data_IF_313303296571
#
_entry.id   IF_313303296571
#
_cell.length_a   1.000
_cell.length_b   1.000
_cell.length_c   1.000
_cell.angle_alpha   90.00
_cell.angle_beta   90.00
_cell.angle_gamma   90.00
#
_symmetry.space_group_name_H-M   'P 1'
#
loop_
_entity.id
_entity.type
_entity.pdbx_description
1 polymer ?
#
# COMPACT_ATOMS: atom_id res chain seq x y z
N UNK A 1 22.27 -3.59 23.07
CA UNK A 1 21.26 -2.91 21.77
C UNK A 1 20.74 -2.03 21.95
N UNK A 2 20.55 -1.11 20.74
CA UNK A 2 19.77 0.16 21.12
C UNK A 2 18.41 0.02 21.28
N UNK A 3 17.80 0.81 22.10
CA UNK A 3 16.38 0.67 22.33
C UNK A 3 15.65 1.60 21.10
N UNK A 4 14.87 0.79 20.55
CA UNK A 4 13.57 1.26 19.38
C UNK A 4 12.04 1.75 19.71
N UNK A 5 12.16 3.25 19.23
CA UNK A 5 11.03 3.60 19.42
C UNK A 5 10.04 4.16 18.40
N UNK A 6 8.94 4.18 17.72
CA UNK A 6 8.02 4.37 17.13
C UNK A 6 7.98 5.95 17.23
N UNK A 7 8.40 6.94 16.47
CA UNK A 7 8.26 8.67 16.91
C UNK A 7 7.33 8.41 15.82
N UNK A 8 6.82 8.56 14.74
CA UNK A 8 5.59 8.35 13.41
C UNK A 8 5.09 7.53 13.35
N UNK A 9 3.66 8.25 12.87
CA UNK A 9 2.95 7.19 12.06
C UNK A 9 1.86 7.95 10.91
N UNK A 10 1.64 6.65 9.65
CA UNK A 10 0.96 7.93 8.83
C UNK A 10 0.24 6.03 7.98
N UNK A 11 -1.32 6.67 7.40
CA UNK A 11 -1.89 5.50 7.45
C UNK A 11 -2.90 5.68 5.92
N UNK A 12 -3.04 5.34 5.17
CA UNK A 12 -4.20 5.43 4.23
C UNK A 12 -5.00 4.13 4.06
N UNK A 13 -6.05 4.30 4.07
CA UNK A 13 -7.37 2.78 4.57
C UNK A 13 -8.78 2.96 3.80
N UNK A 14 -9.32 2.07 3.56
CA UNK A 14 -10.71 2.31 3.64
C UNK A 14 -11.50 2.99 4.71
N UNK A 15 -10.83 3.49 5.78
CA UNK A 15 -11.73 3.83 6.76
C UNK A 15 -11.16 6.01 6.65
N UNK A 16 -9.91 6.19 5.96
CA UNK A 16 -9.43 7.31 5.86
C UNK A 16 -8.60 7.32 5.36
N UNK A 17 -7.91 8.60 4.81
CA UNK A 17 -6.94 8.94 3.93
C UNK A 17 -5.60 9.35 5.34
N UNK A 18 -6.07 9.44 6.33
CA UNK A 18 -4.84 10.17 7.24
C UNK A 18 -5.66 8.91 8.91
N UNK A 19 -4.08 9.42 9.68
CA UNK A 19 -5.05 8.70 11.24
C UNK A 19 -6.34 9.58 11.99
N UNK A 20 -6.36 10.64 11.95
CA UNK A 20 -7.67 11.26 12.58
C UNK A 20 -9.03 11.01 11.67
N UNK A 21 -8.88 10.52 10.51
CA UNK A 21 -10.08 10.22 9.83
C UNK A 21 -10.14 8.72 10.19
N UNK A 22 -8.99 7.75 10.62
CA UNK A 22 -9.34 6.59 10.55
C UNK A 22 -9.83 6.49 12.06
N UNK A 23 -9.42 7.20 13.20
CA UNK A 23 -9.70 7.21 14.29
C UNK A 23 -10.72 7.58 14.56
N UNK A 24 -11.51 8.45 13.83
CA UNK A 24 -12.84 9.22 14.06
C UNK A 24 -13.83 8.04 13.20
N UNK A 25 -13.19 6.72 12.29
CA UNK A 25 -13.97 6.09 11.54
C UNK A 25 -14.09 4.79 12.50
N UNK A 26 -12.94 4.30 13.40
CA UNK A 26 -12.74 3.71 14.76
C UNK A 26 -14.04 4.11 15.43
N UNK A 27 -14.04 4.90 16.19
CA UNK A 27 -14.90 5.31 17.01
C UNK A 27 -16.23 5.40 17.00
N UNK A 28 -16.60 5.48 15.22
CA UNK A 28 -17.86 5.26 15.20
C UNK A 28 -18.16 3.91 14.74
N UNK A 29 -17.11 3.15 15.10
CA UNK A 29 -17.62 1.81 14.34
C UNK A 29 -17.89 1.98 12.46
N UNK A 30 -17.33 2.56 12.08
CA UNK A 30 -17.84 2.96 10.84
C UNK A 30 -17.07 1.84 9.92
N UNK A 31 -17.87 1.01 8.72
CA UNK A 31 -17.00 -0.12 7.89
C UNK A 31 -16.66 0.73 6.71
N UNK A 32 -15.91 0.59 5.90
CA UNK A 32 -15.34 1.15 4.95
C UNK A 32 -15.13 0.06 4.18
N UNK A 33 -16.25 -0.78 3.86
CA UNK A 33 -16.43 -1.80 2.81
C UNK A 33 -17.48 -1.15 1.98
N UNK A 34 -17.39 -1.07 1.07
CA UNK A 34 -18.54 -0.75 -0.17
C UNK A 34 -18.77 -1.90 -1.09
N UNK A 35 -19.80 -2.09 -2.16
CA UNK A 35 -20.06 -2.71 -3.11
C UNK A 35 -19.57 -2.06 -4.19
N UNK A 36 -18.78 -2.94 -5.21
CA UNK A 36 -18.12 -2.63 -6.58
C UNK A 36 -18.79 -3.32 -7.25
N UNK A 37 -19.44 -2.59 -8.16
CA UNK A 37 -20.14 -2.39 -9.76
C UNK A 37 -19.04 -3.37 -10.39
N UNK A 38 -18.43 -2.45 -10.55
CA UNK A 38 -17.22 -2.88 -11.47
C UNK A 38 -16.86 -4.70 -10.98
N UNK A 39 -16.71 -5.38 -9.86
CA UNK A 39 -16.49 -6.84 -9.73
C UNK A 39 -17.57 -7.66 -9.93
N UNK A 40 -18.80 -6.83 -9.84
CA UNK A 40 -20.75 -7.66 -10.51
C UNK A 40 -20.11 -7.44 -11.86
N UNK A 41 -19.93 -6.75 -12.57
CA UNK A 41 -19.85 -6.33 -14.05
C UNK A 41 -18.77 -7.51 -14.66
N UNK A 42 -17.76 -7.81 -13.97
CA UNK A 42 -16.61 -8.72 -14.07
C UNK A 42 -16.87 -10.33 -14.08
N UNK A 43 -18.42 -10.00 -13.85
CA UNK A 43 -18.70 -11.54 -12.86
C UNK A 43 -18.02 -12.34 -11.78
N UNK A 44 -17.33 -11.73 -10.92
CA UNK A 44 -16.48 -12.04 -9.61
C UNK A 44 -17.66 -12.06 -8.89
N UNK A 45 -17.48 -13.51 -7.81
CA UNK A 45 -18.59 -13.87 -6.86
C UNK A 45 -18.25 -13.20 -5.69
N UNK A 46 -17.71 -12.43 -5.19
CA UNK A 46 -17.40 -11.38 -4.45
C UNK A 46 -17.23 -9.74 -4.94
N UNK A 47 -18.35 -9.36 -4.49
CA UNK A 47 -18.74 -7.63 -4.75
C UNK A 47 -18.10 -6.64 -4.20
N UNK A 48 -17.90 -6.95 -2.89
CA UNK A 48 -17.08 -5.90 -1.72
C UNK A 48 -15.34 -5.65 -2.25
N UNK A 49 -15.44 -4.75 -1.85
CA UNK A 49 -14.01 -3.86 -1.65
C UNK A 49 -14.02 -2.77 -0.59
N UNK A 50 -12.91 -3.01 -0.19
CA UNK A 50 -12.36 -1.49 0.93
C UNK A 50 -11.90 -0.72 0.13
N UNK A 51 -12.33 0.15 -0.36
CA UNK A 51 -12.35 1.88 -1.44
C UNK A 51 -11.37 2.46 -0.89
N UNK A 52 -10.78 3.03 -1.39
CA UNK A 52 -9.76 4.26 -0.85
C UNK A 52 -10.89 5.24 -1.49
N UNK A 53 -10.59 6.14 -0.15
CA UNK A 53 -11.48 7.69 -0.99
C UNK A 53 -10.45 8.34 -1.56
N UNK A 54 -11.03 9.53 -2.47
CA UNK A 54 -9.98 10.52 -2.97
C UNK A 54 -8.94 10.92 -2.18
N UNK A 55 -7.55 10.84 -2.88
CA UNK A 55 -6.12 11.21 -2.27
C UNK A 55 -5.65 12.80 -2.87
N UNK A 56 -5.79 13.46 -2.61
CA UNK A 56 -4.99 14.63 -2.78
C UNK A 56 -3.56 14.44 -2.97
N UNK A 57 -3.35 13.65 -3.92
CA UNK A 57 -1.00 13.57 -4.00
C UNK A 57 -0.61 14.70 -4.24
N UNK A 58 -1.08 16.23 -4.65
CA UNK A 58 -0.24 17.20 -5.00
C UNK A 58 0.51 18.19 -3.89
N UNK A 59 0.04 17.65 -2.93
CA UNK A 59 0.66 18.34 -1.67
C UNK A 59 1.94 17.54 -1.33
N UNK A 60 2.24 16.46 -1.79
CA UNK A 60 3.52 15.28 -1.30
C UNK A 60 3.63 15.16 -2.71
N UNK A 61 3.67 14.52 -4.11
CA UNK A 61 4.19 13.75 -4.98
C UNK A 61 3.98 14.83 -6.43
N UNK A 62 5.28 14.84 -6.86
CA UNK A 62 5.01 15.84 -7.54
C UNK A 62 5.05 15.18 -9.18
N UNK A 63 4.20 15.70 -9.93
CA UNK A 63 3.43 15.05 -11.47
C UNK A 63 4.30 14.26 -12.13
N UNK A 64 5.64 14.59 -12.07
CA UNK A 64 6.99 13.75 -12.84
C UNK A 64 7.17 12.10 -12.43
N UNK A 65 7.11 12.36 -10.97
CA UNK A 65 6.88 11.51 -9.87
C UNK A 65 6.20 10.34 -9.95
N UNK A 66 4.66 10.59 -10.23
CA UNK A 66 3.43 10.31 -10.28
C UNK A 66 3.60 9.07 -11.82
N UNK A 67 4.44 9.44 -12.93
CA UNK A 67 4.15 8.54 -13.83
C UNK A 67 4.56 7.10 -13.44
N UNK A 68 5.62 7.42 -12.28
CA UNK A 68 6.55 6.21 -12.10
C UNK A 68 6.09 4.93 -11.17
N UNK A 69 4.95 5.29 -10.55
CA UNK A 69 4.54 5.22 -9.21
C UNK A 69 3.16 4.28 -9.55
N UNK A 70 2.94 3.24 -9.06
CA UNK A 70 1.41 1.89 -8.84
C UNK A 70 0.80 2.88 -7.76
N UNK A 71 -0.50 2.58 -7.31
CA UNK A 71 -1.48 2.86 -6.02
C UNK A 71 -0.73 2.56 -5.04
N UNK A 72 0.09 1.36 -4.76
CA UNK A 72 0.45 1.27 -3.61
C UNK A 72 1.92 2.18 -3.23
N UNK A 73 2.71 2.40 -4.05
CA UNK A 73 3.30 3.56 -3.68
C UNK A 73 2.99 5.03 -3.58
N UNK A 74 2.14 4.97 -4.12
CA UNK A 74 1.05 6.52 -3.99
C UNK A 74 0.21 6.21 -2.43
N UNK A 75 -0.09 5.57 -2.09
CA UNK A 75 -0.65 5.23 -0.44
C UNK A 75 0.71 5.13 0.32
N UNK A 76 1.86 4.33 0.16
CA UNK A 76 2.67 4.50 0.93
C UNK A 76 3.24 5.89 0.99
N UNK A 77 3.28 6.99 -0.05
CA UNK A 77 3.72 8.27 0.18
C UNK A 77 3.52 9.14 1.29
N UNK A 78 1.25 9.03 0.77
CA UNK A 78 0.98 10.09 1.57
C UNK A 78 1.18 9.19 3.18
N UNK A 79 0.98 8.59 3.52
CA UNK A 79 1.17 7.81 4.38
C UNK A 79 2.86 8.40 5.29
N UNK A 80 3.92 7.99 4.42
CA UNK A 80 5.01 8.34 5.15
C UNK A 80 5.39 10.18 5.03
N UNK A 81 4.50 10.68 4.21
CA UNK A 81 4.62 12.09 4.46
C UNK A 81 3.74 12.46 5.81
N UNK A 82 3.08 12.32 6.41
CA UNK A 82 2.13 12.00 7.63
C UNK A 82 3.11 11.69 8.58
N UNK A 83 3.65 10.40 8.35
CA UNK A 83 4.56 9.64 9.48
C UNK A 83 5.74 10.92 9.85
N UNK A 84 6.24 11.17 8.89
CA UNK A 84 7.54 12.51 8.72
C UNK A 84 7.08 13.85 9.35
N UNK A 85 6.30 14.21 9.06
CA UNK A 85 5.61 15.31 9.96
C UNK A 85 5.07 14.86 11.45
N UNK A 86 4.65 13.96 11.72
CA UNK A 86 4.47 13.68 13.01
C UNK A 86 5.59 13.63 13.82
N UNK A 87 6.35 12.90 13.15
CA UNK A 87 7.80 12.37 13.77
C UNK A 87 9.03 14.01 14.23
N UNK A 88 8.64 15.22 13.76
CA UNK A 88 9.15 16.18 13.52
C UNK A 88 10.67 15.65 13.09
N UNK A 89 10.94 15.20 12.68
CA UNK A 89 12.29 15.39 11.82
C UNK A 89 12.23 16.43 10.41
N UNK A 90 13.92 16.61 10.38
CA UNK A 90 13.90 17.96 9.76
C UNK A 90 14.25 16.96 7.99
N UNK A 91 14.40 17.88 7.17
CA UNK A 91 14.66 17.28 5.79
C UNK A 91 15.79 16.46 5.67
N UNK A 92 16.91 17.60 6.35
CA UNK A 92 18.27 17.04 6.39
C UNK A 92 18.59 15.34 6.98
N UNK A 93 17.45 15.34 7.81
CA UNK A 93 17.57 13.80 9.12
C UNK A 93 16.59 13.17 8.16
N UNK A 94 16.07 13.42 7.56
CA UNK A 94 15.11 12.31 6.42
C UNK A 94 16.12 12.05 6.06
N UNK A 95 17.15 12.82 4.33
CA UNK A 95 17.77 12.89 3.60
C UNK A 95 19.25 12.66 4.28
N UNK A 96 19.70 11.75 5.18
CA UNK A 96 20.37 11.45 6.18
C UNK A 96 21.32 9.72 5.77
N UNK A 97 22.22 9.90 5.75
CA UNK A 97 22.83 8.29 5.00
C UNK A 97 22.60 6.94 6.50
N UNK A 98 22.33 7.83 7.60
CA UNK A 98 21.88 6.80 8.62
C UNK A 98 20.33 6.87 9.00
N UNK A 99 19.49 7.02 8.27
CA UNK A 99 17.86 7.36 7.46
C UNK A 99 17.57 6.42 6.42
N UNK A 100 17.20 4.88 7.08
CA UNK A 100 17.36 4.16 6.27
C UNK A 100 15.19 3.86 5.24
N UNK A 101 14.99 2.82 4.83
CA UNK A 101 14.01 2.76 4.42
C UNK A 101 13.71 1.39 3.96
N UNK A 102 12.89 0.75 4.69
CA UNK A 102 12.42 -0.81 4.37
C UNK A 102 10.88 -0.65 4.52
N UNK A 103 10.44 -1.22 3.26
CA UNK A 103 8.74 -0.92 2.51
C UNK A 103 8.44 -1.68 1.63
N UNK A 104 7.28 -2.74 1.10
CA UNK A 104 7.45 -3.58 0.96
C UNK A 104 5.60 -3.65 0.42
N UNK A 105 5.39 -4.75 -0.49
CA UNK A 105 3.85 -4.86 -0.49
C UNK A 105 4.13 -6.46 -1.20
N UNK A 106 2.86 -7.10 -0.71
CA UNK A 106 2.89 -8.27 -0.70
C UNK A 106 2.94 -9.33 -2.42
N UNK A 107 2.27 -8.48 -3.11
CA UNK A 107 1.91 -8.12 -4.21
C UNK A 107 3.15 -7.29 -5.47
N UNK A 108 3.12 -7.56 -6.43
CA UNK A 108 3.27 -6.26 -7.01
C UNK A 108 2.33 -5.55 -8.01
N UNK A 109 2.56 -4.36 -8.72
CA UNK A 109 0.87 -4.00 -9.16
C UNK A 109 0.48 -5.37 -10.70
N UNK A 110 -0.35 -5.91 -9.98
CA UNK A 110 -0.64 -7.16 -11.22
C UNK A 110 -1.54 -6.37 -12.55
N UNK A 111 -2.14 -5.13 -12.14
CA UNK A 111 -3.09 -3.90 -13.03
C UNK A 111 -2.14 -3.31 -14.15
N UNK A 112 -0.68 -2.85 -13.76
CA UNK A 112 -0.15 -2.24 -14.39
C UNK A 112 0.53 -3.63 -15.65
N UNK A 113 0.88 -4.77 -15.01
CA UNK A 113 1.56 -6.18 -16.34
C UNK A 113 0.26 -6.06 -17.08
N UNK A 114 -0.58 -6.18 -16.85
CA UNK A 114 -1.67 -6.52 -17.26
C UNK A 114 -2.61 -5.95 -18.22
N UNK A 115 -2.38 -4.33 -17.95
CA UNK A 115 -2.28 -3.49 -19.10
C UNK A 115 -0.88 -3.20 -20.35
N UNK A 116 0.09 -3.45 -19.46
CA UNK A 116 0.89 -3.52 -20.56
C UNK A 116 1.23 -4.49 -21.85
N UNK A 117 0.49 -5.35 -20.94
CA UNK A 117 0.17 -6.98 -21.83
C UNK A 117 -0.55 -6.32 -23.15
N UNK A 118 -1.62 -6.24 -22.61
CA UNK A 118 -3.12 -5.96 -23.15
C UNK A 118 -2.46 -4.48 -24.38
N UNK A 119 -1.51 -3.50 -24.23
CA UNK A 119 -1.42 -2.43 -24.93
C UNK A 119 0.00 -3.33 -26.09
N UNK A 120 0.46 -4.07 -25.74
CA UNK A 120 1.48 -4.67 -26.45
C UNK A 120 0.84 -5.36 -27.34
N UNK A 121 -0.18 -6.30 -27.42
CA UNK A 121 -1.51 -6.83 -28.03
C UNK A 121 -1.85 -6.35 -28.85
N UNK A 122 -2.52 -5.13 -28.44
CA UNK A 122 -3.25 -4.31 -29.07
C UNK A 122 -2.72 -3.48 -30.05
N UNK A 123 -1.70 -2.55 -29.56
CA UNK A 123 -0.83 -1.02 -30.24
C UNK A 123 0.52 -1.49 -30.49
N UNK A 124 1.08 -2.80 -30.03
CA UNK A 124 2.55 -3.00 -29.85
C UNK A 124 3.95 -2.15 -28.87
N UNK A 125 5.01 -2.72 -28.91
CA UNK A 125 5.88 -2.14 -28.17
C UNK A 125 5.94 -0.86 -27.95
N UNK A 126 5.52 0.12 -29.03
CA UNK A 126 5.62 1.47 -28.57
C UNK A 126 5.31 2.63 -27.99
N UNK A 127 3.61 1.34 -27.91
CA UNK A 127 2.50 2.26 -26.88
C UNK A 127 3.00 1.93 -25.18
N UNK A 128 3.54 1.12 -25.05
CA UNK A 128 3.62 0.19 -23.78
C UNK A 128 4.16 0.97 -23.04
N UNK A 129 5.16 1.96 -23.17
CA UNK A 129 5.55 3.45 -22.68
C UNK A 129 6.65 3.11 -21.83
N UNK A 130 7.67 3.76 -21.32
CA UNK A 130 8.65 3.88 -20.49
C UNK A 130 8.71 3.30 -19.28
N UNK A 131 7.26 3.93 -18.64
CA UNK A 131 7.46 3.90 -17.19
C UNK A 131 7.10 2.72 -16.11
N UNK A 132 6.39 1.62 -17.17
CA UNK A 132 5.94 0.31 -16.78
C UNK A 132 6.86 -0.56 -15.62
N UNK A 133 8.24 -0.37 -16.17
CA UNK A 133 9.01 -1.21 -14.62
C UNK A 133 8.84 -0.90 -13.43
N UNK A 134 8.69 0.30 -13.00
CA UNK A 134 8.88 0.85 -11.97
C UNK A 134 7.75 0.70 -11.34
N UNK A 135 6.46 0.85 -12.07
CA UNK A 135 5.24 0.22 -11.56
C UNK A 135 4.76 -0.97 -11.30
N UNK A 136 5.39 -1.79 -12.34
CA UNK A 136 5.30 -3.52 -11.72
C UNK A 136 6.31 -4.12 -10.72
N UNK A 137 6.93 -3.74 -10.57
CA UNK A 137 8.52 -4.31 -9.60
C UNK A 137 7.95 -4.40 -8.43
N UNK A 138 8.90 -5.21 -7.60
CA UNK A 138 8.41 -5.67 -6.63
C UNK A 138 8.76 -5.05 -5.68
N UNK A 139 9.73 -4.28 -5.95
CA UNK A 139 10.53 -2.99 -5.15
C UNK A 139 9.82 -1.59 -5.34
N UNK A 140 8.48 -1.35 -6.14
CA UNK A 140 8.16 0.12 -6.49
C UNK A 140 8.19 0.72 -5.05
N UNK A 141 7.44 0.09 -3.89
CA UNK A 141 7.50 1.05 -2.71
C UNK A 141 8.57 1.38 -2.18
N UNK A 142 9.91 0.87 -2.14
CA UNK A 142 10.91 1.38 -1.65
C UNK A 142 11.40 1.94 -2.71
N UNK A 143 11.85 1.84 -4.07
CA UNK A 143 12.31 2.75 -4.75
C UNK A 143 11.82 4.20 -5.26
N UNK A 144 10.20 4.24 -5.23
CA UNK A 144 9.69 5.33 -5.28
C UNK A 144 9.45 6.00 -4.54
N UNK A 145 9.56 5.55 -3.25
CA UNK A 145 9.50 6.40 -1.99
C UNK A 145 10.95 7.03 -1.49
N UNK A 146 12.03 6.43 -1.77
CA UNK A 146 13.70 6.41 -1.32
C UNK A 146 14.22 7.65 -2.36
N UNK A 147 13.68 7.94 -3.45
CA UNK A 147 13.38 8.80 -4.53
C UNK A 147 13.09 9.83 -4.03
N UNK A 148 11.26 9.52 -3.89
CA UNK A 148 10.65 10.98 -3.44
C UNK A 148 11.10 11.98 -2.30
N UNK A 149 11.39 11.21 -1.39
CA UNK A 149 12.18 11.65 0.10
C UNK A 149 13.71 11.92 0.18
N UNK A 150 14.30 11.33 -0.56
CA UNK A 150 15.81 11.57 -0.71
C UNK A 150 16.75 10.64 0.25
N UNK A 151 15.82 9.60 0.49
CA UNK A 151 16.40 8.76 1.59
C UNK A 151 17.81 7.87 0.96
N UNK A 152 18.64 8.43 2.04
CA UNK A 152 20.29 7.97 1.52
C UNK A 152 20.88 6.85 2.04
N UNK A 153 20.42 6.38 3.61
CA UNK A 153 20.38 4.72 4.02
C UNK A 153 20.46 3.62 3.42
N UNK A 154 19.93 3.03 3.66
CA UNK A 154 19.64 1.48 3.38
C UNK A 154 18.05 1.63 2.84
N UNK A 155 18.22 1.08 1.61
CA UNK A 155 16.58 0.96 0.70
C UNK A 155 16.69 -0.30 0.49
N UNK A 156 15.67 -1.20 0.88
CA UNK A 156 15.29 -2.29 0.39
C UNK A 156 13.47 -2.58 0.64
N UNK A 157 13.16 -3.42 -0.72
CA UNK A 157 11.65 -4.01 0.19
C UNK A 157 11.79 -5.40 0.62
N UNK A 158 11.22 -5.94 1.39
CA UNK A 158 10.46 -7.49 1.50
C UNK A 158 9.32 -7.97 0.98
N UNK A 159 8.95 -8.89 0.56
CA UNK A 159 7.91 -9.39 -0.39
C UNK A 159 7.54 -10.81 0.56
N UNK A 160 6.45 -10.91 1.63
CA UNK A 160 5.74 -11.63 2.67
C UNK A 160 4.83 -12.14 2.45
N UNK A 161 3.71 -11.74 1.71
CA UNK A 161 2.33 -12.01 1.00
C UNK A 161 1.61 -10.78 2.40
N UNK A 162 0.78 -11.41 2.92
CA UNK A 162 0.41 -10.29 4.21
C UNK A 162 1.40 -10.09 5.80
N UNK A 163 2.13 -10.72 5.73
CA UNK A 163 2.88 -10.43 6.52
C UNK A 163 4.26 -9.35 6.55
N UNK A 164 3.89 -9.04 5.10
CA UNK A 164 5.32 -7.88 4.37
C UNK A 164 5.34 -7.01 4.96
N UNK A 165 4.73 -5.97 6.03
CA UNK A 165 4.75 -4.61 6.92
C UNK A 165 5.38 -5.06 8.25
N UNK A 166 4.89 -6.30 8.58
CA UNK A 166 5.44 -7.03 9.44
C UNK A 166 7.22 -7.25 10.17
N UNK A 167 7.41 -7.59 8.54
CA UNK A 167 8.67 -8.22 8.76
C UNK A 167 9.64 -7.09 8.35
N UNK A 168 9.12 -5.82 7.59
CA UNK A 168 9.84 -4.69 7.32
C UNK A 168 10.16 -4.14 8.51
N UNK A 169 8.98 -3.85 9.57
CA UNK A 169 9.01 -3.04 10.28
C UNK A 169 9.76 -4.03 11.60
N UNK A 170 10.00 -5.28 11.86
CA UNK A 170 11.25 -5.92 12.28
C UNK A 170 12.39 -6.16 11.83
N UNK A 171 12.60 -6.18 10.72
CA UNK A 171 13.87 -5.57 10.05
C UNK A 171 14.42 -4.10 10.15
N UNK A 172 13.96 -3.26 10.05
CA UNK A 172 13.72 -1.59 10.87
C UNK A 172 14.55 -1.64 12.31
N UNK A 173 13.80 -2.02 12.67
CA UNK A 173 14.43 -2.56 14.09
C UNK A 173 15.18 -3.48 14.87
N UNK A 174 15.98 -4.51 13.80
CA UNK A 174 16.96 -5.04 13.67
C UNK A 174 17.91 -4.27 13.27
N UNK A 175 18.10 -3.12 11.96
CA UNK A 175 18.96 -2.63 11.36
C UNK A 175 19.33 -1.39 12.64
N UNK A 176 18.31 -0.60 13.68
CA UNK A 176 18.37 0.60 14.34
C UNK A 176 19.36 -0.59 15.65
N UNK A 177 19.21 -1.38 16.19
CA UNK A 177 19.27 -2.55 17.18
C UNK A 177 20.68 -2.59 17.50
N UNK A 178 21.32 -3.26 15.84
CA UNK A 178 22.43 -2.93 15.48
C UNK A 178 23.23 -1.83 15.03
N UNK A 179 22.96 -0.52 15.41
CA UNK A 179 23.43 0.29 15.22
C UNK A 179 23.99 0.83 13.86
N UNK A 180 23.37 0.18 12.57
CA UNK A 180 23.54 0.46 11.44
C UNK A 180 22.64 1.37 11.08
N UNK A 181 21.59 2.17 11.29
CA UNK A 181 20.62 3.30 10.93
C UNK A 181 19.82 3.75 12.39
N UNK A 182 20.09 5.26 12.23
CA UNK A 182 19.28 5.85 13.61
C UNK A 182 17.64 5.90 13.49
N UNK A 183 17.15 5.85 12.04
CA UNK A 183 15.95 6.10 11.76
C UNK A 183 15.79 5.41 10.48
N UNK A 184 14.85 4.42 10.53
CA UNK A 184 14.11 3.67 9.43
C UNK A 184 12.66 3.52 9.52
N UNK A 185 12.23 4.38 7.71
CA UNK A 185 11.07 4.18 7.59
C UNK A 185 10.54 2.66 7.42
N UNK A 186 9.92 2.46 7.95
CA UNK A 186 8.96 0.72 7.51
C UNK A 186 7.61 0.73 7.84
N UNK A 187 7.48 -0.24 6.73
CA UNK A 187 5.47 -0.53 6.43
C UNK A 187 5.56 -1.68 4.96
N UNK A 188 4.34 -1.11 4.75
CA UNK A 188 4.39 -1.37 3.01
C UNK A 188 2.91 -1.28 2.88
N UNK A 189 2.49 -1.82 1.93
CA UNK A 189 0.78 -1.15 1.28
C UNK A 189 0.63 -1.86 0.38
N UNK A 190 -0.37 -2.07 0.11
CA UNK A 190 -1.08 -2.88 -1.58
C UNK A 190 -2.05 -2.01 -2.30
N UNK A 191 -2.13 -2.50 -3.24
CA UNK A 191 -3.14 -1.95 -4.35
C UNK A 191 -4.33 -2.54 -4.25
N UNK A 192 -5.50 -1.70 -4.22
CA UNK A 192 -7.12 -2.08 -4.62
C UNK A 192 -6.65 -2.75 -5.99
N UNK A 193 -7.18 -3.59 -6.75
CA UNK A 193 -7.38 -3.58 -8.55
C UNK A 193 -8.15 -4.89 -8.43
N UNK A 194 -8.73 -4.88 -8.94
CA UNK A 194 -9.76 -6.59 -9.71
C UNK A 194 -8.52 -7.42 -10.39
N UNK A 195 -7.59 -6.79 -11.03
CA UNK A 195 -6.42 -8.12 -10.97
C UNK A 195 -5.95 -9.12 -9.71
N UNK A 196 -5.87 -8.63 -8.78
CA UNK A 196 -5.30 -8.96 -7.56
C UNK A 196 -6.82 -9.81 -6.83
N UNK A 197 -7.93 -9.32 -6.95
CA UNK A 197 -9.29 -9.71 -6.35
C UNK A 197 -9.83 -10.76 -7.31
N UNK A 198 -9.38 -10.99 -8.22
CA UNK A 198 -10.10 -12.24 -9.00
C UNK A 198 -9.00 -13.71 -9.04
N UNK A 199 -7.86 -13.51 -8.27
CA UNK A 199 -7.28 -14.65 -8.01
C UNK A 199 -7.65 -14.70 -6.58
N UNK A 200 -7.59 -14.12 -5.76
CA UNK A 200 -8.39 -14.87 -4.30
C UNK A 200 -9.68 -15.13 -4.71
N UNK A 201 -10.99 -14.51 -5.48
CA UNK A 201 -11.84 -14.51 -5.62
C UNK A 201 -11.90 -16.05 -6.61
N UNK A 202 -11.20 -16.27 -7.49
CA UNK A 202 -10.95 -17.95 -7.85
C UNK A 202 -10.66 -18.85 -6.91
N UNK A 203 -9.91 -18.37 -6.27
CA UNK A 203 -9.92 -19.83 -4.97
C UNK A 203 -10.79 -19.82 -4.04
N UNK A 204 -11.62 -18.84 -3.73
CA UNK A 204 -12.98 -18.99 -2.60
C UNK A 204 -12.79 -18.52 -1.69
N UNK A 205 -11.62 -17.42 -1.58
CA UNK A 205 -11.21 -17.15 -0.26
C UNK A 205 -11.88 -15.70 0.48
N UNK A 206 -12.63 -15.02 -0.63
CA UNK A 206 -13.73 -13.55 -0.25
C UNK A 206 -14.87 -13.94 -0.08
N UNK A 207 -15.31 -12.78 0.65
CA UNK A 207 -16.49 -12.89 1.16
C UNK A 207 -17.63 -12.65 -0.02
N UNK A 208 -18.50 -13.19 -0.38
CA UNK A 208 -19.20 -13.41 -1.31
C UNK A 208 -21.13 -13.40 -0.74
N UNK A 209 -21.44 -13.67 0.51
CA UNK A 209 -22.80 -13.87 0.94
C UNK A 209 -23.07 -12.87 1.27
N UNK A 210 -22.16 -11.62 1.48
CA UNK A 210 -22.54 -10.15 2.21
C UNK A 210 -22.71 -9.09 0.88
N UNK A 211 -22.56 -9.27 -0.27
CA UNK A 211 -22.76 -8.33 -1.38
C UNK A 211 -23.59 -7.47 -1.25
N UNK A 212 -25.01 -8.01 -1.00
CA UNK A 212 -26.39 -6.88 -0.51
C UNK A 212 -25.77 -6.16 1.05
N UNK A 213 -24.82 -6.74 1.66
CA UNK A 213 -24.65 -5.74 2.93
C UNK A 213 -23.28 -5.51 2.94
N UNK A 214 -22.56 -4.66 2.41
CA UNK A 214 -20.99 -4.93 2.58
C UNK A 214 -20.44 -4.04 3.59
N UNK A 215 -21.27 -3.65 4.14
CA UNK A 215 -20.90 -3.44 5.32
C UNK A 215 -20.62 -4.21 6.80
N UNK A 216 -20.99 -5.43 6.22
CA UNK A 216 -21.04 -6.51 7.14
C UNK A 216 -20.26 -7.36 6.76
N UNK A 217 -19.52 -7.59 5.89
CA UNK A 217 -18.67 -8.71 4.71
C UNK A 217 -17.10 -8.62 5.47
N UNK A 218 -17.11 -7.81 6.37
CA UNK A 218 -15.65 -8.05 7.05
C UNK A 218 -15.57 -7.83 8.88
N UNK A 219 -15.51 -9.33 9.25
CA UNK A 219 -16.41 -9.78 10.19
C UNK A 219 -15.53 -11.33 10.57
N UNK A 220 -13.98 -10.43 11.23
CA UNK A 220 -13.04 -11.47 11.18
C UNK A 220 -13.63 -11.92 13.02
N UNK A 221 -13.46 -13.51 12.73
CA UNK A 221 -13.52 -14.42 14.23
C UNK A 221 -15.31 -14.37 14.50
N UNK A 222 -15.65 -13.75 13.47
CA UNK A 222 -17.17 -14.23 13.15
C UNK A 222 -17.65 -15.66 13.13
N UNK A 223 -18.65 -16.38 13.83
CA UNK A 223 -18.91 -17.59 13.65
C UNK A 223 -19.59 -17.55 12.13
N UNK A 224 -20.78 -16.71 11.56
CA UNK A 224 -20.69 -16.33 10.27
C UNK A 224 -20.07 -15.56 9.15
N UNK A 225 -18.55 -15.87 9.13
CA UNK A 225 -17.79 -15.58 8.26
C UNK A 225 -17.70 -16.40 7.39
N UNK A 226 -17.61 -16.03 6.11
CA UNK A 226 -17.34 -16.84 4.64
C UNK A 226 -16.29 -16.12 4.15
N UNK A 227 -15.60 -15.63 4.57
CA UNK A 227 -14.15 -15.16 3.78
C UNK A 227 -13.75 -13.58 4.22
N UNK A 228 -12.52 -13.20 3.83
CA UNK A 228 -12.38 -11.75 3.93
C UNK A 228 -12.57 -10.67 2.95
N UNK A 229 -12.24 -9.36 2.77
CA UNK A 229 -12.55 -8.60 2.04
C UNK A 229 -11.47 -8.31 1.57
N UNK A 230 -11.03 -7.39 0.43
CA UNK A 230 -9.68 -7.01 -0.39
C UNK A 230 -9.90 -5.51 -0.34
#
# INVERSE_FOLDING_TARGET
MNRVVVTGMGIVSSLGNNKSEVLESLKKAKSGIEFSEKYAEMGLRSHVHGSISEINTKDVIDRKMLRFMADAAIYNAIALDEAIKQSGLSEEMVSHERTGLIMGSGGASNVNVIDSADILREKGIKRVGPYRVPRAMGSTTSACLSTLFKIKGINYSISSACSTSAHCIGNAMEQIQMGKQDVVFAGGGEELDWSTTMLFDSMGALSSNYNDTPEKASRAYDANRDGFVI
#
